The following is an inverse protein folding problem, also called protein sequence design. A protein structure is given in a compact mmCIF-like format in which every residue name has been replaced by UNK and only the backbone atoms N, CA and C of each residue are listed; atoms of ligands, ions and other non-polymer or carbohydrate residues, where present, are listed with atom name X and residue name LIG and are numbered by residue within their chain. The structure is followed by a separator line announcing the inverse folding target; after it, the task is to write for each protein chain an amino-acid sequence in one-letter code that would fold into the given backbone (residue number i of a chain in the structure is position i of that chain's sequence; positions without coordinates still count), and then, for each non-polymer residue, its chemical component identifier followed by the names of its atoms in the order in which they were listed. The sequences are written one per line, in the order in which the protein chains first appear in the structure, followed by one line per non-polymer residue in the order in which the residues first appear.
data_IF_993672576780
#
_entry.id   IF_993672576780
#
_cell.length_a   1.000
_cell.length_b   1.000
_cell.length_c   1.000
_cell.angle_alpha   90.00
_cell.angle_beta   90.00
_cell.angle_gamma   90.00
#
_symmetry.space_group_name_H-M   'P 1'
#
loop_
_entity.id
_entity.type
_entity.pdbx_description
1 polymer ?
#
# COMPACT_ATOMS: atom_id res chain seq x y z
N UNK A 1 -30.89 17.55 74.69
CA UNK A 1 -29.72 17.48 74.54
C UNK A 1 -29.80 16.44 73.05
N UNK A 2 -29.39 17.35 72.17
CA UNK A 2 -29.91 16.93 70.47
C UNK A 2 -28.40 16.32 70.23
N UNK A 3 -28.49 15.11 69.83
CA UNK A 3 -27.19 14.79 69.17
C UNK A 3 -27.50 14.31 67.77
N UNK A 4 -26.43 15.20 67.06
CA UNK A 4 -26.23 15.11 65.72
C UNK A 4 -25.25 14.29 64.87
N UNK A 5 -25.67 13.45 64.25
CA UNK A 5 -25.38 12.26 63.49
C UNK A 5 -24.72 13.13 62.35
N UNK A 6 -23.30 13.26 62.40
CA UNK A 6 -22.34 12.86 60.88
C UNK A 6 -22.18 11.79 60.25
N UNK A 7 -22.80 11.40 59.16
CA UNK A 7 -23.09 10.36 58.01
C UNK A 7 -21.45 11.14 57.17
N UNK A 8 -20.39 10.14 57.59
CA UNK A 8 -19.45 10.25 56.60
C UNK A 8 -19.66 9.50 55.20
N UNK A 9 -19.35 10.23 53.81
CA UNK A 9 -18.50 9.56 52.76
C UNK A 9 -18.59 8.73 52.49
N UNK A 10 -18.94 8.07 51.16
CA UNK A 10 -18.88 7.06 50.37
C UNK A 10 -19.03 7.34 49.12
N UNK A 11 -17.44 7.90 48.50
CA UNK A 11 -17.17 8.61 47.32
C UNK A 11 -16.30 6.84 46.52
N UNK A 12 -17.56 5.90 45.75
CA UNK A 12 -16.30 4.93 45.20
C UNK A 12 -17.35 4.91 43.92
N UNK A 13 -17.24 5.42 43.23
CA UNK A 13 -17.21 5.35 41.76
C UNK A 13 -16.29 4.74 40.61
N UNK A 14 -15.69 3.81 41.13
CA UNK A 14 -13.96 2.95 39.99
C UNK A 14 -14.61 3.93 38.45
N UNK A 15 -14.12 4.94 37.95
CA UNK A 15 -13.27 5.38 36.93
C UNK A 15 -12.94 4.09 36.47
N UNK A 16 -12.87 3.09 35.84
CA UNK A 16 -12.60 2.12 35.30
C UNK A 16 -11.84 2.74 33.58
N UNK A 17 -11.18 3.96 33.97
CA UNK A 17 -10.17 3.97 32.81
C UNK A 17 -9.53 3.03 32.21
N UNK A 18 -10.33 2.23 30.80
CA UNK A 18 -9.35 1.44 30.15
C UNK A 18 -8.73 2.07 29.12
N UNK A 19 -7.30 1.06 29.56
CA UNK A 19 -5.87 1.72 30.05
C UNK A 19 -5.90 1.29 28.26
N UNK A 20 -4.94 2.37 27.53
CA UNK A 20 -4.61 1.48 26.08
C UNK A 20 -5.31 1.55 25.18
N UNK A 21 -6.55 2.04 24.77
CA UNK A 21 -6.92 2.27 23.12
C UNK A 21 -5.24 2.54 22.29
N UNK A 22 -4.65 1.44 21.49
CA UNK A 22 -3.30 1.95 21.11
C UNK A 22 -3.93 3.43 20.40
N UNK A 23 -2.40 4.69 20.46
CA UNK A 23 -2.93 5.70 19.74
C UNK A 23 -3.67 5.77 18.05
N UNK A 24 -4.59 5.70 17.77
CA UNK A 24 -4.60 6.15 16.26
C UNK A 24 -4.36 6.79 15.71
N UNK A 25 -3.21 7.60 15.65
CA UNK A 25 -2.35 8.78 14.99
C UNK A 25 -1.50 8.01 14.44
N UNK A 26 -0.80 6.73 14.90
CA UNK A 26 -0.60 5.57 14.56
C UNK A 26 -1.22 5.40 13.27
N UNK A 27 -2.35 4.84 12.46
CA UNK A 27 -2.46 4.73 11.51
C UNK A 27 -2.46 6.03 10.30
N UNK A 28 -2.15 6.82 10.75
CA UNK A 28 -1.57 7.87 10.02
C UNK A 28 -0.49 7.95 9.53
N UNK A 29 0.01 6.63 8.25
CA UNK A 29 0.68 6.24 7.49
C UNK A 29 0.43 5.87 6.19
N UNK A 30 1.36 5.49 5.56
CA UNK A 30 1.16 4.39 4.06
C UNK A 30 1.26 2.64 4.39
N UNK A 31 0.25 2.35 3.96
CA UNK A 31 -0.52 0.80 3.99
C UNK A 31 -0.13 -0.13 2.57
N UNK A 32 0.23 -1.10 2.69
CA UNK A 32 0.43 -1.65 1.72
C UNK A 32 0.56 -3.23 1.64
N UNK A 33 -0.14 -4.10 0.84
CA UNK A 33 -0.23 -5.41 0.79
C UNK A 33 -0.90 -6.16 -0.19
N UNK A 34 -1.08 -7.55 -0.54
CA UNK A 34 -1.27 -7.94 -1.98
C UNK A 34 -2.91 -7.53 -1.80
N UNK A 35 -3.43 -7.62 -3.37
CA UNK A 35 -4.92 -7.31 -3.35
C UNK A 35 -4.66 -7.83 -5.10
N UNK A 36 -5.66 -9.06 -4.69
CA UNK A 36 -6.13 -10.03 -5.98
C UNK A 36 -4.78 -10.69 -6.68
N UNK A 37 -3.45 -10.58 -6.47
CA UNK A 37 -2.43 -11.06 -7.20
C UNK A 37 -1.20 -9.93 -7.37
N UNK A 38 -1.56 -8.46 -6.88
CA UNK A 38 -1.29 -7.84 -6.79
C UNK A 38 -0.81 -6.80 -5.83
N UNK A 39 0.06 -5.40 -5.41
CA UNK A 39 0.28 -4.91 -4.39
C UNK A 39 -1.31 -3.56 -4.67
N UNK A 40 -1.77 -3.35 -3.44
CA UNK A 40 -2.08 -1.94 -3.15
C UNK A 40 -1.80 -0.98 -2.27
N UNK A 41 -1.64 0.37 -2.51
CA UNK A 41 -1.11 1.35 -1.63
C UNK A 41 -2.71 1.96 -1.15
N UNK A 42 -2.54 2.25 0.30
CA UNK A 42 -3.31 2.86 0.59
C UNK A 42 -2.81 4.05 1.81
N UNK A 43 -2.86 5.08 1.69
CA UNK A 43 -2.44 6.29 2.35
C UNK A 43 -3.77 6.91 3.25
N UNK A 44 -3.34 7.12 4.69
CA UNK A 44 -4.02 7.32 5.58
C UNK A 44 -3.02 9.21 5.95
N UNK A 45 -4.02 10.27 5.06
CA UNK A 45 -3.86 11.48 5.44
C UNK A 45 -3.94 11.93 6.81
N UNK A 46 -5.38 12.12 7.31
CA UNK A 46 -5.90 12.03 8.47
C UNK A 46 -6.67 11.09 9.23
N UNK A 47 -6.69 11.18 10.15
CA UNK A 47 -7.60 10.13 11.02
C UNK A 47 -8.10 11.05 12.47
N UNK A 48 -9.19 11.18 13.11
CA UNK A 48 -9.43 10.91 14.57
C UNK A 48 -10.61 10.09 14.67
N UNK A 49 -10.95 10.11 15.89
CA UNK A 49 -11.92 9.29 16.65
C UNK A 49 -13.19 9.07 15.58
N UNK A 50 -13.46 10.38 14.91
CA UNK A 50 -14.86 10.56 14.38
C UNK A 50 -14.70 10.50 12.76
N UNK A 51 -13.50 10.49 12.10
CA UNK A 51 -13.53 10.84 10.86
C UNK A 51 -11.85 10.18 10.45
N UNK A 52 -11.96 9.94 9.21
CA UNK A 52 -10.65 9.54 8.03
C UNK A 52 -10.65 10.03 6.47
N UNK A 53 -9.49 10.13 6.39
CA UNK A 53 -9.26 10.46 5.08
C UNK A 53 -8.54 10.31 4.77
N UNK A 54 -7.65 10.04 3.34
CA UNK A 54 -7.06 9.41 2.33
C UNK A 54 -7.12 9.04 1.06
N UNK A 55 -5.91 8.07 0.50
CA UNK A 55 -6.34 8.33 -0.86
C UNK A 55 -5.86 6.28 -1.44
N UNK A 56 -6.74 5.53 -1.84
CA UNK A 56 -5.91 4.17 -2.03
C UNK A 56 -5.02 4.78 -3.76
N UNK A 57 -3.86 3.33 -3.73
CA UNK A 57 -3.72 3.25 -5.46
C UNK A 57 -3.50 2.06 -5.76
N UNK A 58 -4.19 1.62 -7.28
CA UNK A 58 -4.16 0.70 -7.65
C UNK A 58 -3.85 0.37 -9.33
N UNK A 59 -3.14 0.12 -10.01
CA UNK A 59 -2.66 0.54 -11.07
C UNK A 59 -2.80 1.98 -11.91
N UNK A 60 -3.47 2.34 -12.44
CA UNK A 60 -4.03 3.53 -12.70
C UNK A 60 -5.17 4.31 -12.02
N UNK A 61 -5.41 3.55 -11.26
CA UNK A 61 -6.45 3.79 -10.57
C UNK A 61 -5.86 4.71 -9.06
N UNK A 62 -6.16 5.69 -9.08
CA UNK A 62 -5.74 6.65 -7.62
C UNK A 62 -7.12 7.03 -6.90
N UNK A 63 -7.50 6.74 -6.49
CA UNK A 63 -8.74 6.93 -5.78
C UNK A 63 -8.83 7.93 -4.06
N UNK A 64 -9.62 9.03 -4.22
CA UNK A 64 -9.85 9.92 -2.54
C UNK A 64 -10.51 9.07 -2.06
N UNK A 65 -10.63 8.62 -0.21
CA UNK A 65 -11.65 7.97 0.24
C UNK A 65 -11.98 9.00 1.86
N UNK A 66 -12.78 8.88 2.03
CA UNK A 66 -13.37 9.38 3.38
C UNK A 66 -14.43 8.38 4.29
N UNK A 67 -14.39 8.65 5.59
CA UNK A 67 -15.26 7.66 6.02
C UNK A 67 -15.63 7.74 7.60
N UNK A 68 -15.66 6.60 8.47
CA UNK A 68 -15.85 6.93 9.82
C UNK A 68 -14.85 6.14 10.59
N UNK A 69 -14.77 6.21 11.88
CA UNK A 69 -13.71 5.34 13.05
C UNK A 69 -14.76 4.92 14.03
N UNK A 70 -15.40 3.70 14.19
CA UNK A 70 -15.88 3.07 15.29
C UNK A 70 -15.08 2.42 16.09
N UNK A 71 -14.94 2.78 17.47
CA UNK A 71 -14.34 2.07 18.48
C UNK A 71 -15.41 0.38 18.82
N UNK A 72 -14.26 -0.57 18.75
CA UNK A 72 -14.81 -1.93 19.39
C UNK A 72 -13.86 -2.43 20.55
N UNK A 73 -14.36 -2.94 21.17
CA UNK A 73 -13.60 -4.16 22.15
C UNK A 73 -12.19 -4.48 21.90
N UNK A 74 -12.09 -4.48 20.83
CA UNK A 74 -10.86 -5.54 20.26
C UNK A 74 -9.76 -4.21 19.46
N UNK A 75 -10.44 -2.86 19.07
CA UNK A 75 -9.67 -2.50 19.06
C UNK A 75 -10.91 -0.98 17.86
N UNK A 76 -10.50 -1.14 16.48
CA UNK A 76 -11.00 -0.57 15.55
C UNK A 76 -11.63 -0.76 14.62
N UNK A 77 -13.16 -0.34 14.01
CA UNK A 77 -12.95 -1.00 12.90
C UNK A 77 -13.35 0.41 11.89
N UNK A 78 -12.84 0.36 11.05
CA UNK A 78 -12.76 1.79 10.12
C UNK A 78 -13.38 1.33 8.73
N UNK A 79 -14.71 2.76 8.44
CA UNK A 79 -15.03 1.89 6.72
C UNK A 79 -15.03 3.06 6.49
N UNK A 80 -14.37 3.14 5.28
CA UNK A 80 -14.19 4.50 4.07
C UNK A 80 -14.77 4.03 2.88
N UNK A 81 -15.28 5.28 2.28
CA UNK A 81 -16.06 5.06 1.08
C UNK A 81 -15.13 5.57 -0.38
N UNK A 82 -14.96 5.55 -1.37
CA UNK A 82 -14.23 6.00 -2.28
C UNK A 82 -14.55 6.65 -3.28
N UNK A 83 -14.21 8.06 -3.44
CA UNK A 83 -15.34 9.08 -3.94
C UNK A 83 -15.35 9.26 -5.70
N UNK A 84 -14.79 7.93 -6.26
CA UNK A 84 -14.89 7.73 -7.87
C UNK A 84 -16.05 7.16 -8.52
N UNK A 85 -16.11 6.66 -9.42
CA UNK A 85 -17.19 6.20 -10.33
C UNK A 85 -17.46 4.88 -9.98
N UNK A 86 -18.54 4.31 -9.51
CA UNK A 86 -18.86 3.23 -9.26
C UNK A 86 -18.55 2.26 -9.86
N UNK A 87 -18.07 2.27 -11.32
CA UNK A 87 -17.59 1.36 -11.83
C UNK A 87 -16.24 0.71 -11.20
N UNK A 88 -15.45 1.94 -10.31
CA UNK A 88 -13.96 1.47 -10.33
C UNK A 88 -13.86 2.31 -8.91
N UNK A 89 -14.76 2.30 -8.07
CA UNK A 89 -14.77 3.00 -6.75
C UNK A 89 -15.92 1.75 -5.91
N UNK A 90 -15.40 1.48 -4.16
CA UNK A 90 -15.62 0.58 -3.45
C UNK A 90 -15.89 1.34 -1.90
N UNK A 91 -16.23 0.23 -1.32
CA UNK A 91 -15.91 0.78 0.14
C UNK A 91 -15.11 -0.28 0.70
N UNK A 92 -13.95 0.69 1.51
CA UNK A 92 -12.96 -0.56 2.39
C UNK A 92 -13.42 -0.37 3.87
N UNK A 93 -13.23 -1.97 4.38
CA UNK A 93 -13.44 -1.77 5.65
C UNK A 93 -12.05 -1.78 6.02
N UNK A 94 -11.23 -1.33 7.40
CA UNK A 94 -10.31 -1.85 8.09
C UNK A 94 -10.53 -2.26 9.38
N UNK A 95 -10.17 -3.02 10.05
CA UNK A 95 -10.22 -3.77 11.27
C UNK A 95 -8.88 -3.64 11.81
N UNK A 96 -8.39 -3.10 12.97
CA UNK A 96 -7.37 -3.07 13.32
C UNK A 96 -7.37 -3.52 14.47
N UNK A 97 -6.76 -4.48 15.49
CA UNK A 97 -6.59 -5.09 16.55
C UNK A 97 -5.88 -4.40 17.57
N UNK A 98 -6.25 -3.96 18.70
CA UNK A 98 -5.07 -3.64 19.89
C UNK A 98 -3.91 -4.52 20.20
N UNK A 99 -4.36 -5.67 19.72
CA UNK A 99 -3.14 -6.44 19.89
C UNK A 99 -2.08 -6.94 18.91
N UNK A 100 -2.99 -6.37 17.87
CA UNK A 100 -1.87 -6.11 16.03
C UNK A 100 -2.07 -4.74 15.33
N UNK A 101 -1.17 -3.48 16.03
CA UNK A 101 -1.96 -2.76 15.66
C UNK A 101 -0.66 -1.94 14.37
N UNK A 102 -0.04 -3.35 13.75
CA UNK A 102 0.64 -2.95 12.77
C UNK A 102 -0.38 -3.77 11.16
N UNK A 103 -1.30 -4.43 11.88
CA UNK A 103 -1.84 -5.43 10.66
C UNK A 103 -2.98 -4.37 10.23
N UNK A 104 -3.89 -4.03 9.64
CA UNK A 104 -5.03 -3.83 9.00
C UNK A 104 -5.80 -5.33 8.36
N UNK A 105 -6.33 -5.45 8.60
CA UNK A 105 -7.38 -6.17 8.37
C UNK A 105 -8.50 -6.18 6.96
N UNK A 106 -8.25 -5.97 6.19
CA UNK A 106 -8.94 -5.04 5.32
C UNK A 106 -10.08 -6.35 4.05
N UNK A 107 -11.29 -5.28 3.78
CA UNK A 107 -12.19 -5.72 2.86
C UNK A 107 -12.35 -4.66 2.12
N UNK A 108 -12.72 -5.02 0.85
CA UNK A 108 -13.11 -4.04 -0.33
C UNK A 108 -14.05 -4.84 -1.05
N UNK A 109 -15.31 -3.81 -0.95
CA UNK A 109 -16.89 -4.13 -1.61
C UNK A 109 -17.27 -3.07 -2.66
N UNK A 110 -17.18 -3.62 -3.98
CA UNK A 110 -18.10 -2.71 -5.21
C UNK A 110 -18.88 -2.16 -5.19
N UNK A 111 -18.78 -0.62 -4.94
CA UNK A 111 -19.85 0.12 -5.22
C UNK A 111 -21.56 -0.03 -6.77
N UNK A 112 -20.62 -0.75 -7.18
CA UNK A 112 -21.47 -1.62 -8.23
C UNK A 112 -22.39 -2.77 -7.75
N UNK A 113 -21.58 -3.65 -6.81
CA UNK A 113 -22.33 -4.57 -6.59
C UNK A 113 -21.56 -5.76 -7.58
N UNK A 114 -21.31 -5.86 -8.59
CA UNK A 114 -20.70 -6.57 -9.37
C UNK A 114 -19.37 -7.44 -9.04
N UNK A 115 -18.60 -6.90 -8.96
CA UNK A 115 -17.56 -7.66 -8.32
C UNK A 115 -17.72 -8.14 -6.89
N UNK A 116 -17.28 -9.48 -6.71
CA UNK A 116 -17.19 -10.30 -5.16
C UNK A 116 -16.25 -9.32 -4.35
N UNK A 117 -16.81 -9.34 -2.84
CA UNK A 117 -15.60 -8.79 -1.78
C UNK A 117 -14.25 -9.35 -2.05
N UNK A 118 -13.48 -8.65 -1.29
CA UNK A 118 -11.89 -8.84 -1.33
C UNK A 118 -11.51 -8.79 0.42
N UNK A 119 -10.95 -9.93 0.06
CA UNK A 119 -10.07 -9.19 1.54
C UNK A 119 -8.73 -9.86 1.44
N UNK A 120 -8.11 -9.14 2.26
CA UNK A 120 -6.61 -8.84 2.07
C UNK A 120 -6.36 -8.37 3.73
N UNK A 121 -4.76 -8.45 3.60
CA UNK A 121 -3.91 -8.18 5.21
C UNK A 121 -3.09 -6.82 4.37
N UNK A 122 -2.97 -5.70 5.22
CA UNK A 122 -2.37 -4.58 4.62
C UNK A 122 -1.18 -4.47 6.08
N UNK A 123 0.06 -4.18 5.48
CA UNK A 123 1.26 -3.65 6.35
C UNK A 123 1.59 -2.27 6.26
N UNK A 124 2.04 -2.08 7.36
CA UNK A 124 2.88 0.08 7.25
C UNK A 124 3.90 -0.44 6.78
N UNK A 125 3.66 0.30 5.41
CA UNK A 125 5.42 0.35 4.41
C UNK A 125 5.11 1.91 3.58
N UNK A 126 6.13 2.40 4.41
CA UNK A 126 6.78 3.45 3.42
C UNK A 126 6.74 3.28 1.78
N UNK A 127 6.36 4.87 1.01
CA UNK A 127 7.10 4.87 -0.22
C UNK A 127 7.74 5.42 -0.34
N UNK A 128 9.00 4.25 -0.91
CA UNK A 128 10.68 5.09 -0.63
C UNK A 128 11.25 4.35 -2.33
N UNK A 129 12.03 5.33 -2.30
CA UNK A 129 12.88 4.82 -3.65
C UNK A 129 13.58 3.86 -3.43
N UNK A 130 13.59 2.49 -3.84
CA UNK A 130 14.15 1.16 -3.31
C UNK A 130 15.83 1.72 -3.88
N UNK A 131 15.88 1.97 -4.45
CA UNK A 131 17.02 2.00 -5.27
C UNK A 131 18.24 0.53 -5.40
N UNK A 132 18.64 -0.04 -4.26
CA UNK A 132 19.72 -1.49 -4.31
C UNK A 132 18.78 -2.49 -4.00
N UNK A 133 17.60 -2.73 -4.21
CA UNK A 133 16.43 -3.77 -4.30
C UNK A 133 16.39 -4.71 -5.11
N UNK A 134 15.73 -5.62 -5.04
CA UNK A 134 15.39 -6.28 -6.32
C UNK A 134 16.45 -6.52 -6.94
N UNK A 135 16.65 -8.04 -8.21
CA UNK A 135 17.14 -8.11 -9.70
C UNK A 135 17.42 -7.16 -10.39
N UNK A 136 18.66 -6.92 -10.59
CA UNK A 136 19.30 -6.18 -11.83
C UNK A 136 19.34 -4.59 -10.97
N UNK A 137 19.91 -4.59 -9.71
CA UNK A 137 19.86 -3.28 -8.97
C UNK A 137 21.03 -2.13 -9.37
N UNK A 138 21.83 -3.19 -10.39
CA UNK A 138 22.77 -2.15 -11.17
C UNK A 138 22.05 -1.38 -12.18
N UNK A 139 20.99 -1.94 -12.63
CA UNK A 139 20.60 -0.86 -13.57
C UNK A 139 19.80 0.60 -13.00
N UNK A 140 19.65 0.59 -11.80
CA UNK A 140 19.09 1.82 -10.96
C UNK A 140 20.75 2.31 -10.92
N UNK A 141 21.86 2.21 -10.86
CA UNK A 141 23.35 2.68 -10.20
C UNK A 141 24.26 3.02 -11.40
N UNK A 142 24.37 2.25 -12.32
CA UNK A 142 25.60 2.76 -13.14
C UNK A 142 24.96 2.27 -14.30
N UNK A 143 25.34 2.68 -15.96
CA UNK A 143 24.90 2.78 -17.41
C UNK A 143 25.41 0.63 -17.54
N UNK A 144 24.21 0.18 -17.99
CA UNK A 144 24.69 -1.01 -18.41
C UNK A 144 25.56 -1.14 -19.38
N UNK A 145 25.99 -2.24 -19.97
CA UNK A 145 27.14 -2.70 -20.85
C UNK A 145 26.11 -3.64 -21.70
N UNK A 146 27.17 -3.85 -22.74
CA UNK A 146 26.35 -4.62 -23.70
C UNK A 146 26.04 -6.39 -23.27
N UNK A 147 26.98 -6.75 -22.24
CA UNK A 147 27.20 -7.75 -21.86
C UNK A 147 25.80 -7.94 -20.93
N UNK A 148 25.61 -7.17 -20.03
CA UNK A 148 24.63 -6.98 -18.69
C UNK A 148 22.72 -7.13 -19.83
N UNK A 149 23.27 -7.11 -21.14
CA UNK A 149 21.77 -6.88 -21.83
C UNK A 149 21.45 -8.07 -22.58
N UNK A 150 22.55 -8.96 -22.83
CA UNK A 150 22.56 -10.41 -23.25
C UNK A 150 21.40 -11.15 -22.43
N UNK A 151 20.22 -11.20 -22.31
CA UNK A 151 18.89 -11.74 -21.26
C UNK A 151 18.10 -11.68 -22.45
N UNK A 152 16.71 -12.86 -21.88
CA UNK A 152 15.81 -13.07 -22.23
C UNK A 152 15.20 -12.03 -22.39
N UNK A 153 14.11 -11.91 -23.46
CA UNK A 153 13.59 -10.69 -23.27
C UNK A 153 12.50 -10.60 -22.05
N UNK A 154 11.78 -11.56 -21.42
CA UNK A 154 11.11 -11.42 -20.10
C UNK A 154 11.74 -10.54 -18.78
N UNK A 155 13.42 -11.61 -18.96
CA UNK A 155 14.43 -10.99 -18.03
C UNK A 155 14.60 -9.10 -18.19
N UNK A 156 14.62 -8.86 -19.61
CA UNK A 156 14.84 -7.69 -20.01
C UNK A 156 13.54 -6.63 -19.73
N UNK A 157 12.29 -7.08 -20.06
CA UNK A 157 11.22 -6.70 -19.63
C UNK A 157 11.05 -6.39 -17.78
N UNK A 158 11.15 -7.45 -17.24
CA UNK A 158 11.53 -7.50 -16.00
C UNK A 158 12.49 -6.14 -15.12
N UNK A 159 13.49 -6.35 -16.03
CA UNK A 159 14.77 -5.23 -15.23
C UNK A 159 14.16 -4.04 -15.96
N UNK A 160 14.01 -3.47 -16.71
CA UNK A 160 13.14 -2.34 -17.06
C UNK A 160 12.03 -2.07 -16.29
N UNK A 161 11.07 -2.87 -15.82
CA UNK A 161 9.94 -2.55 -15.17
C UNK A 161 10.64 -2.39 -13.71
N UNK A 162 11.65 -3.13 -13.38
CA UNK A 162 12.29 -3.14 -11.65
C UNK A 162 12.75 -1.73 -11.65
N UNK A 163 12.69 -0.80 -12.58
CA UNK A 163 13.40 0.47 -12.31
C UNK A 163 12.19 0.92 -12.07
N UNK A 164 11.33 1.00 -12.43
CA UNK A 164 10.05 1.67 -12.23
C UNK A 164 9.30 1.12 -11.18
N UNK A 165 9.58 0.19 -10.63
CA UNK A 165 8.91 -0.10 -9.19
C UNK A 165 9.74 -0.06 -8.62
N UNK A 166 10.76 0.39 -8.38
CA UNK A 166 12.20 0.96 -6.96
C UNK A 166 11.18 2.51 -6.91
N UNK A 167 10.98 3.51 -7.65
CA UNK A 167 10.27 4.79 -7.26
C UNK A 167 8.88 4.58 -7.37
N UNK A 168 7.96 3.43 -6.69
CA UNK A 168 6.88 3.39 -6.53
C UNK A 168 5.71 3.54 -7.84
N UNK A 169 6.28 2.90 -9.09
CA UNK A 169 5.18 3.18 -9.99
C UNK A 169 3.79 2.22 -9.66
N UNK A 170 2.54 2.53 -9.95
CA UNK A 170 1.29 1.38 -9.83
C UNK A 170 1.39 1.17 -10.86
N UNK A 171 1.67 -0.45 -11.95
CA UNK A 171 1.29 -0.63 -13.02
C UNK A 171 0.09 -0.92 -13.43
N UNK A 172 -0.44 -0.41 -14.48
CA UNK A 172 -1.92 -0.87 -15.53
C UNK A 172 -1.48 -2.07 -16.00
N UNK A 173 -0.76 -2.70 -16.06
CA UNK A 173 -1.15 -3.79 -16.67
C UNK A 173 -0.96 -4.78 -15.12
N UNK A 174 -2.26 -5.51 -14.98
CA UNK A 174 -2.11 -6.87 -13.91
C UNK A 174 -0.91 -8.10 -13.60
N UNK A 175 -0.01 -8.26 -15.01
CA UNK A 175 0.58 -9.94 -15.14
C UNK A 175 1.81 -8.52 -14.36
N UNK A 176 1.93 -7.29 -15.14
CA UNK A 176 3.08 -6.94 -14.73
C UNK A 176 3.44 -6.44 -13.28
N UNK A 177 2.21 -6.35 -12.58
CA UNK A 177 2.26 -5.56 -11.52
C UNK A 177 2.13 -6.73 -10.40
N UNK A 178 2.16 -8.38 -11.01
CA UNK A 178 1.79 -9.74 -10.46
C UNK A 178 3.27 -9.85 -9.83
N UNK A 179 4.30 -9.25 -10.53
CA UNK A 179 5.31 -9.57 -10.57
C UNK A 179 6.29 -9.30 -9.41
N UNK A 180 5.99 -8.44 -9.07
CA UNK A 180 6.19 -7.46 -7.57
C UNK A 180 4.95 -7.76 -6.42
N UNK A 181 4.48 -8.59 -6.73
CA UNK A 181 3.48 -8.38 -5.54
C UNK A 181 4.05 -9.04 -4.12
N UNK A 182 4.98 -10.33 -4.54
CA UNK A 182 5.86 -10.66 -3.22
C UNK A 182 7.03 -9.92 -2.42
N UNK A 183 7.46 -8.98 -3.36
CA UNK A 183 8.37 -8.23 -3.18
C UNK A 183 8.22 -6.85 -1.88
N UNK A 184 9.00 -7.15 -0.75
CA UNK A 184 8.72 -6.67 0.22
C UNK A 184 9.17 -5.06 0.14
N UNK A 185 10.28 -4.84 -0.63
CA UNK A 185 10.67 -3.47 -1.02
C UNK A 185 9.81 -2.95 -2.40
N UNK A 186 8.84 -3.42 -2.56
CA UNK A 186 8.30 -2.34 -3.46
C UNK A 186 6.55 -1.97 -3.03
N UNK A 187 6.84 -1.22 -3.26
CA UNK A 187 5.38 0.08 -2.80
C UNK A 187 4.53 0.57 -4.23
N UNK A 188 3.08 0.36 -4.70
CA UNK A 188 2.58 1.07 -5.37
C UNK A 188 2.30 2.75 -4.69
N UNK A 189 2.86 3.80 -4.59
CA UNK A 189 2.73 5.40 -4.25
C UNK A 189 2.55 6.04 -5.64
N UNK A 190 2.75 5.94 -6.85
CA UNK A 190 2.73 6.95 -7.56
C UNK A 190 2.01 6.04 -9.25
N UNK A 191 1.43 7.13 -10.22
CA UNK A 191 0.75 6.08 -11.09
C UNK A 191 1.72 7.55 -12.47
N UNK A 192 2.76 8.06 -11.83
CA UNK A 192 3.66 8.43 -12.95
C UNK A 192 4.57 8.31 -12.29
N UNK A 193 6.11 7.99 -12.58
CA UNK A 193 7.51 7.89 -12.08
C UNK A 193 8.07 8.94 -13.00
N UNK A 194 7.69 9.55 -14.17
CA UNK A 194 9.12 9.92 -14.74
C UNK A 194 9.73 11.09 -14.62
N UNK A 195 9.25 11.98 -13.84
CA UNK A 195 9.90 12.69 -13.38
C UNK A 195 11.29 12.26 -12.28
N UNK A 196 10.86 11.33 -11.73
CA UNK A 196 11.88 10.93 -10.73
C UNK A 196 13.25 9.86 -11.19
N UNK A 197 12.77 9.58 -12.08
CA UNK A 197 14.15 8.51 -12.68
C UNK A 197 15.21 9.52 -13.33
N UNK A 198 16.64 8.97 -12.73
CA UNK A 198 17.73 9.21 -12.94
C UNK A 198 17.76 9.28 -14.40
N UNK A 199 18.89 10.50 -14.96
CA UNK A 199 19.68 10.01 -16.28
C UNK A 199 20.20 9.13 -16.55
N UNK A 200 20.73 8.40 -15.40
CA UNK A 200 21.33 6.77 -15.60
C UNK A 200 20.15 5.62 -15.98
N UNK A 201 19.07 5.72 -15.24
CA UNK A 201 18.05 5.10 -15.24
C UNK A 201 16.94 5.23 -16.47
N UNK A 202 16.78 6.45 -17.09
CA UNK A 202 16.69 6.75 -18.56
C UNK A 202 17.13 5.62 -19.31
N UNK A 203 18.60 6.29 -19.56
CA UNK A 203 19.54 5.77 -20.40
C UNK A 203 19.38 4.40 -20.68
N UNK A 204 19.62 4.09 -19.22
CA UNK A 204 19.55 2.23 -19.37
C UNK A 204 17.77 1.70 -19.96
N UNK A 205 16.85 2.29 -19.68
CA UNK A 205 15.68 2.15 -20.14
C UNK A 205 15.30 1.99 -21.84
N UNK A 206 16.03 3.13 -22.30
CA UNK A 206 16.42 3.23 -23.62
C UNK A 206 17.25 2.24 -24.31
N UNK A 207 18.32 1.86 -23.27
CA UNK A 207 19.05 0.53 -24.05
C UNK A 207 18.95 -0.70 -23.88
N UNK A 208 17.85 -1.10 -23.01
CA UNK A 208 16.84 -2.22 -22.70
C UNK A 208 16.22 -2.37 -24.23
N UNK A 209 15.20 -1.52 -24.41
CA UNK A 209 14.10 -1.39 -24.79
C UNK A 209 14.58 -1.33 -26.50
N UNK A 210 15.91 -0.71 -26.76
CA UNK A 210 16.78 -0.37 -28.37
C UNK A 210 17.07 -2.73 -28.49
N UNK A 211 17.24 -3.09 -27.18
CA UNK A 211 17.98 -4.22 -27.44
C UNK A 211 17.12 -5.40 -27.63
N UNK A 212 16.59 -5.39 -26.68
CA UNK A 212 15.23 -6.18 -26.55
C UNK A 212 14.19 -7.16 -27.52
N UNK A 213 13.57 -6.12 -28.59
CA UNK A 213 13.64 -7.11 -29.90
C UNK A 213 14.50 -7.89 -30.58
N UNK A 214 16.10 -7.36 -30.52
CA UNK A 214 16.88 -8.28 -31.29
C UNK A 214 17.18 -9.77 -30.24
N UNK A 215 17.18 -9.36 -28.90
CA UNK A 215 17.34 -10.69 -28.12
C UNK A 215 15.86 -11.64 -28.00
N UNK A 216 14.83 -10.83 -28.46
CA UNK A 216 13.64 -11.39 -28.88
C UNK A 216 14.01 -12.64 -30.18
N UNK A 217 14.78 -12.74 -30.98
CA UNK A 217 15.02 -13.54 -32.17
C UNK A 217 16.48 -14.66 -32.10
N UNK A 218 17.05 -14.56 -30.70
CA UNK A 218 18.06 -15.21 -30.42
C UNK A 218 16.92 -17.01 -29.96
N UNK A 219 17.69 -17.80 -30.33
CA UNK A 219 17.87 -18.85 -29.47
C UNK A 219 17.81 -18.93 -27.93
N UNK A 220 17.22 -18.76 -27.17
CA UNK A 220 17.32 -18.93 -25.82
C UNK A 220 16.93 -20.49 -25.57
N UNK A 221 17.64 -20.91 -24.76
CA UNK A 221 17.73 -22.49 -24.23
C UNK A 221 16.41 -22.70 -23.42
N UNK A 222 15.15 -23.32 -23.50
CA UNK A 222 14.08 -23.42 -22.20
C UNK A 222 14.86 -24.71 -21.63
#
# INVERSE_FOLDING_TARGET
MKKTYFALLGLNVLLIQSSFAFDLQQLKTSWTGVYDGQKIGVFIQSIDRNQIKGYSILGKNKQDFSGKVQVTSQGYKITVVESGAKTSSGTFTFQVSQNQPRLLQSSWESASGKVKPKYFDLKPQQCRYAKNQGSFAEASNRLLKDDDLQLPPDELDYMRNSIYARHGYSFANKEVASLFSDADWYMPCSTNVEKQLTQIEKTNIQRIQKVRPYMAKMEWAR
#
